data_IF_195964972232
#
_entry.id   IF_195964972232
#
_cell.length_a   1.000
_cell.length_b   1.000
_cell.length_c   1.000
_cell.angle_alpha   90.00
_cell.angle_beta   90.00
_cell.angle_gamma   90.00
#
_symmetry.space_group_name_H-M   'P 1'
#
loop_
_entity.id
_entity.type
_entity.pdbx_description
1 polymer ?
#
# COMPACT_ATOMS: atom_id res chain seq x y z
N UNK A 1 -6.78 -4.07 21.67
CA UNK A 1 -6.56 -3.53 19.95
C UNK A 1 -5.55 -2.22 20.61
N UNK A 2 -4.40 -1.90 20.48
CA UNK A 2 -3.45 -0.90 20.72
C UNK A 2 -3.53 -0.48 19.30
N UNK A 3 -4.56 0.77 19.22
CA UNK A 3 -4.33 2.29 18.20
C UNK A 3 -3.09 2.69 18.24
N UNK A 4 -1.84 2.09 17.55
CA UNK A 4 -0.55 3.22 17.31
C UNK A 4 -0.71 4.41 16.28
N UNK A 5 -0.47 5.31 16.65
CA UNK A 5 -0.29 6.50 15.88
C UNK A 5 0.88 5.86 14.77
N UNK A 6 0.49 6.28 13.65
CA UNK A 6 1.17 6.24 12.39
C UNK A 6 1.89 7.41 12.63
N UNK A 7 3.41 7.49 13.11
CA UNK A 7 3.82 8.43 12.89
C UNK A 7 5.21 8.70 11.83
N UNK A 8 4.35 9.54 10.81
CA UNK A 8 4.73 9.48 9.23
C UNK A 8 6.53 10.95 9.22
N UNK A 9 7.47 10.28 8.65
CA UNK A 9 8.53 11.23 8.79
C UNK A 9 8.50 12.37 7.88
N UNK A 10 8.77 13.10 7.91
CA UNK A 10 8.12 14.41 7.06
C UNK A 10 8.68 14.27 5.72
N UNK A 11 9.82 13.52 5.37
CA UNK A 11 10.03 13.36 3.90
C UNK A 11 9.50 12.22 3.49
N UNK A 12 9.01 11.26 3.85
CA UNK A 12 7.87 10.24 3.64
C UNK A 12 6.62 10.86 3.00
N UNK A 13 6.29 11.91 3.82
CA UNK A 13 5.05 12.58 3.72
C UNK A 13 5.00 13.08 2.34
N UNK A 14 6.32 14.17 1.57
CA UNK A 14 6.54 14.73 0.83
C UNK A 14 6.28 13.79 -0.14
N UNK A 15 7.15 12.43 -0.55
CA UNK A 15 6.59 11.26 -1.67
C UNK A 15 5.09 10.61 -1.34
N UNK A 16 4.56 10.85 -0.32
CA UNK A 16 3.29 10.75 -0.36
C UNK A 16 2.52 11.73 -1.51
N UNK A 17 2.82 13.26 -1.57
CA UNK A 17 2.26 13.42 -2.18
C UNK A 17 2.80 13.29 -3.82
N UNK A 18 4.07 12.99 -4.37
CA UNK A 18 4.65 12.78 -5.35
C UNK A 18 3.88 11.91 -6.31
N UNK A 19 3.59 10.83 -5.47
CA UNK A 19 2.84 9.43 -5.54
C UNK A 19 1.59 10.02 -5.96
N UNK A 20 0.59 10.51 -5.09
CA UNK A 20 -0.39 10.82 -5.54
C UNK A 20 -0.84 12.23 -6.07
N UNK A 21 0.21 12.65 -7.08
CA UNK A 21 0.01 13.72 -8.28
C UNK A 21 0.12 12.43 -9.29
N UNK A 22 1.06 11.58 -9.54
CA UNK A 22 1.15 11.22 -10.68
C UNK A 22 -0.20 9.56 -10.49
N UNK A 23 -0.97 9.34 -9.45
CA UNK A 23 -2.45 8.40 -9.50
C UNK A 23 -3.33 9.42 -9.87
N UNK A 24 -3.39 10.48 -9.04
CA UNK A 24 -4.83 11.37 -9.17
C UNK A 24 -4.84 11.45 -10.85
N UNK A 25 -3.95 11.97 -11.74
CA UNK A 25 -4.23 12.04 -13.19
C UNK A 25 -4.79 10.98 -14.08
N UNK A 26 -4.38 9.24 -13.80
CA UNK A 26 -4.59 8.51 -14.21
C UNK A 26 -6.49 8.39 -13.72
N UNK A 27 -6.50 8.52 -12.62
CA UNK A 27 -7.68 8.32 -11.62
C UNK A 27 -8.78 9.26 -11.81
N UNK A 28 -8.55 10.25 -12.06
CA UNK A 28 -9.52 11.58 -12.94
C UNK A 28 -10.08 10.84 -14.11
N UNK A 29 -9.15 10.06 -14.92
CA UNK A 29 -10.09 9.86 -16.08
C UNK A 29 -10.73 8.56 -15.79
N UNK A 30 -10.02 7.70 -15.21
CA UNK A 30 -11.09 6.57 -14.42
C UNK A 30 -12.34 6.60 -14.11
N UNK A 31 -12.62 7.94 -12.98
CA UNK A 31 -13.75 8.37 -12.43
C UNK A 31 -14.73 8.65 -13.06
N UNK A 32 -14.66 10.07 -14.22
CA UNK A 32 -15.67 10.06 -14.45
C UNK A 32 -16.59 8.77 -15.47
N UNK A 33 -16.07 8.19 -15.57
CA UNK A 33 -16.89 6.71 -16.29
C UNK A 33 -17.61 6.21 -15.22
N UNK A 34 -17.38 6.10 -14.09
CA UNK A 34 -17.27 5.10 -12.63
C UNK A 34 -19.13 4.97 -12.75
N UNK A 35 -19.48 4.07 -13.08
CA UNK A 35 -21.39 3.31 -12.40
C UNK A 35 -21.31 3.85 -10.84
N UNK A 36 -22.55 4.47 -10.28
CA UNK A 36 -22.77 4.10 -8.84
C UNK A 36 -22.23 2.91 -8.28
N UNK A 37 -21.30 2.71 -7.09
CA UNK A 37 -21.01 1.19 -6.79
C UNK A 37 -22.56 0.67 -6.24
N UNK A 38 -22.61 -0.70 -5.94
CA UNK A 38 -23.81 -1.35 -5.07
C UNK A 38 -23.15 -1.42 -3.59
N UNK A 39 -23.87 -0.78 -2.94
CA UNK A 39 -23.29 -1.09 -1.55
C UNK A 39 -23.29 -2.38 -0.92
N UNK A 40 -22.01 -2.47 -0.11
CA UNK A 40 -21.72 -3.66 0.54
C UNK A 40 -20.78 -4.50 -0.78
N UNK A 41 -20.15 -4.03 -1.61
CA UNK A 41 -18.97 -4.67 -2.04
C UNK A 41 -18.30 -4.43 -1.90
N UNK A 42 -17.17 -5.03 -1.99
CA UNK A 42 -15.48 -5.20 -1.56
C UNK A 42 -14.93 -4.54 -2.63
N UNK A 43 -14.11 -3.54 -2.02
CA UNK A 43 -13.23 -2.82 -3.04
C UNK A 43 -12.49 -4.08 -3.96
N UNK A 44 -12.91 -4.31 -5.14
CA UNK A 44 -12.05 -5.09 -6.26
C UNK A 44 -10.90 -4.41 -6.97
N UNK A 45 -9.63 -4.95 -7.08
CA UNK A 45 -8.47 -3.57 -7.85
C UNK A 45 -9.13 -3.87 -9.31
N UNK A 46 -8.88 -2.89 -10.08
CA UNK A 46 -9.27 -3.26 -11.33
C UNK A 46 -9.45 -1.53 -11.81
N UNK A 47 -9.67 -1.20 -12.95
CA UNK A 47 -9.75 0.14 -13.77
C UNK A 47 -10.58 1.22 -12.53
N UNK A 48 -11.30 1.01 -11.44
CA UNK A 48 -11.81 1.90 -10.62
C UNK A 48 -10.76 2.00 -9.13
N UNK A 49 -9.81 1.55 -9.38
CA UNK A 49 -8.71 1.38 -7.99
C UNK A 49 -7.10 1.52 -8.52
N UNK A 50 -7.01 3.14 -8.89
CA UNK A 50 -5.65 3.45 -10.16
C UNK A 50 -4.69 3.29 -9.58
N UNK A 51 -4.39 4.19 -8.24
CA UNK A 51 -3.76 4.19 -7.09
C UNK A 51 -3.35 2.95 -6.74
N UNK A 52 -4.08 2.28 -6.17
CA UNK A 52 -4.20 0.83 -5.47
C UNK A 52 -3.28 -0.56 -6.77
N UNK A 53 -3.35 -0.09 -7.82
CA UNK A 53 -2.84 -0.74 -9.30
C UNK A 53 -1.38 -0.17 -9.39
N UNK A 54 -0.98 1.16 -9.24
CA UNK A 54 0.25 1.95 -9.44
C UNK A 54 1.04 1.39 -8.10
N UNK A 55 0.34 1.43 -6.53
CA UNK A 55 1.20 1.30 -5.39
C UNK A 55 1.64 -0.60 -5.63
N UNK A 56 0.72 -1.84 -6.11
CA UNK A 56 1.00 -3.01 -6.18
C UNK A 56 2.59 -2.89 -7.68
N UNK A 57 1.95 -2.36 -8.57
CA UNK A 57 3.07 -2.63 -9.52
C UNK A 57 4.76 -1.86 -8.65
N UNK A 58 4.69 -0.87 -8.39
CA UNK A 58 6.07 -0.56 -7.53
C UNK A 58 6.58 -1.67 -6.35
N UNK A 59 5.65 -2.18 -5.81
CA UNK A 59 5.79 -3.41 -4.56
C UNK A 59 6.19 -4.95 -5.08
N UNK A 60 5.23 -4.89 -6.53
CA UNK A 60 6.02 -6.40 -6.67
C UNK A 60 7.56 -6.34 -6.76
N UNK A 61 8.30 -5.58 -7.69
CA UNK A 61 9.42 -6.11 -7.99
C UNK A 61 10.74 -5.90 -6.45
N UNK A 62 10.40 -5.22 -5.59
CA UNK A 62 10.49 -5.26 -4.08
C UNK A 62 10.80 -6.48 -3.50
N UNK A 63 9.76 -7.08 -3.88
CA UNK A 63 9.15 -8.44 -3.16
C UNK A 63 9.36 -9.39 -4.02
N UNK A 64 10.70 -9.33 -4.63
CA UNK A 64 11.31 -10.77 -5.66
C UNK A 64 12.13 -11.54 -5.07
N UNK A 65 12.84 -10.95 -3.95
CA UNK A 65 14.04 -11.29 -2.80
C UNK A 65 13.03 -12.07 -1.67
N UNK A 66 13.36 -13.76 -1.82
CA UNK A 66 13.33 -14.79 -1.04
C UNK A 66 13.18 -13.95 0.33
N UNK A 67 11.83 -14.77 0.79
CA UNK A 67 11.35 -13.74 2.22
C UNK A 67 10.85 -12.68 2.35
N UNK A 68 10.99 -11.93 1.66
CA UNK A 68 10.83 -10.26 1.59
C UNK A 68 8.79 -10.39 1.82
N UNK A 69 8.15 -11.35 1.29
CA UNK A 69 7.07 -11.32 1.16
C UNK A 69 6.37 -11.59 2.86
N UNK A 70 7.29 -12.27 3.18
CA UNK A 70 6.95 -12.81 5.06
C UNK A 70 7.42 -12.07 5.51
N UNK A 71 8.48 -10.94 5.43
CA UNK A 71 8.90 -9.77 6.31
C UNK A 71 7.91 -8.67 6.23
N UNK A 72 7.57 -8.17 4.95
CA UNK A 72 6.50 -7.28 5.23
C UNK A 72 5.14 -7.80 5.54
N UNK A 73 4.56 -9.19 5.41
CA UNK A 73 3.49 -8.93 5.81
C UNK A 73 3.65 -9.31 7.66
N UNK A 74 4.37 -9.37 7.83
CA UNK A 74 4.86 -9.07 9.42
C UNK A 74 4.96 -7.65 9.64
N UNK A 75 5.36 -6.60 9.03
CA UNK A 75 5.27 -5.46 9.24
C UNK A 75 3.90 -4.83 8.95
N UNK A 76 2.96 -5.33 8.32
CA UNK A 76 1.85 -4.97 8.17
C UNK A 76 0.76 -5.36 8.96
N UNK A 77 1.06 -6.49 9.79
CA UNK A 77 0.25 -7.22 10.91
C UNK A 77 -1.05 -7.90 9.91
N UNK A 78 -0.49 -8.57 8.49
CA UNK A 78 -0.87 -9.09 7.93
C UNK A 78 -0.78 -10.59 7.76
N UNK A 79 -1.75 -11.86 7.34
CA UNK A 79 -1.35 -13.25 7.00
C UNK A 79 -0.31 -13.40 5.72
N UNK A 80 0.28 -14.11 5.20
CA UNK A 80 1.24 -14.00 4.08
C UNK A 80 0.40 -14.47 2.66
N UNK A 81 -0.93 -15.29 2.99
CA UNK A 81 -1.79 -15.41 2.18
C UNK A 81 -2.85 -14.53 2.17
N UNK A 82 -2.93 -13.52 2.97
CA UNK A 82 -3.67 -12.07 2.39
C UNK A 82 -2.94 -10.92 1.71
N UNK A 83 -1.66 -11.25 2.36
CA UNK A 83 -0.76 -10.37 1.56
C UNK A 83 -0.57 -10.91 -0.26
N UNK A 84 -0.67 -12.27 -0.18
CA UNK A 84 -0.66 -12.83 -1.36
C UNK A 84 -1.53 -12.57 -2.32
N UNK A 85 -2.93 -12.48 -1.57
CA UNK A 85 -4.40 -12.41 -2.27
C UNK A 85 -4.67 -11.15 -2.88
N UNK A 86 -3.80 -9.96 -2.38
CA UNK A 86 -4.15 -8.70 -2.68
C UNK A 86 -3.31 -7.96 -3.34
N UNK A 87 -1.58 -8.48 -3.51
CA UNK A 87 -0.84 -7.90 -4.13
C UNK A 87 -0.87 -8.68 -5.36
N UNK A 88 -0.56 -10.43 -5.40
CA UNK A 88 -0.39 -11.68 -6.55
C UNK A 88 -1.63 -11.26 -6.86
N UNK A 89 -2.60 -11.77 -6.66
CA UNK A 89 -4.00 -12.32 -6.93
C UNK A 89 -5.34 -11.36 -7.41
N UNK A 90 -4.51 -10.09 -6.85
CA UNK A 90 -5.46 -8.76 -6.66
C UNK A 90 -6.92 -9.06 -6.86
N UNK A 91 -7.56 -9.79 -5.95
CA UNK A 91 -8.80 -10.05 -5.93
C UNK A 91 -9.33 -9.28 -4.25
N UNK A 92 -8.55 -8.69 -3.72
CA UNK A 92 -9.03 -7.28 -2.84
C UNK A 92 -7.97 -6.32 -2.14
N UNK A 93 -8.48 -5.42 -2.04
CA UNK A 93 -7.80 -4.48 -1.37
C UNK A 93 -7.09 -4.40 -0.41
N UNK A 94 -5.79 -3.45 0.49
CA UNK A 94 -5.79 -3.59 2.02
C UNK A 94 -6.62 -2.75 2.14
N UNK A 95 -6.63 -2.68 3.29
CA UNK A 95 -7.34 -1.51 4.14
C UNK A 95 -6.39 -0.67 3.97
N UNK A 96 -7.33 0.73 4.38
CA UNK A 96 -6.61 1.93 4.64
C UNK A 96 -5.31 2.44 5.20
N UNK A 97 -5.19 1.52 5.91
CA UNK A 97 -4.15 1.84 7.15
C UNK A 97 -2.84 1.05 6.73
N UNK A 98 -3.26 -0.36 5.88
CA UNK A 98 -2.34 -0.97 5.70
C UNK A 98 -2.09 -0.98 4.34
N UNK A 99 -2.81 -0.07 3.14
CA UNK A 99 -2.40 0.26 2.16
C UNK A 99 -1.39 1.97 2.49
N UNK A 100 -1.66 2.56 3.06
CA UNK A 100 -0.76 3.89 3.45
C UNK A 100 0.79 3.41 4.28
N UNK A 101 1.23 2.04 4.95
CA UNK A 101 1.99 1.50 5.57
C UNK A 101 2.66 0.65 4.39
N UNK A 102 1.94 0.21 3.41
CA UNK A 102 2.35 -0.75 2.37
C UNK A 102 3.15 0.58 1.39
N UNK A 103 2.68 1.92 1.31
CA UNK A 103 2.99 2.85 0.27
C UNK A 103 4.46 3.94 0.86
N UNK A 104 4.19 3.55 2.80
CA UNK A 104 5.54 4.05 3.30
C UNK A 104 6.50 3.12 2.88
N UNK A 105 6.22 1.84 2.84
CA UNK A 105 7.18 0.78 2.69
C UNK A 105 7.67 0.61 1.52
N UNK A 106 6.70 1.10 0.40
CA UNK A 106 7.69 1.28 -0.98
C UNK A 106 8.21 2.95 -0.99
N UNK A 107 7.87 3.89 -0.31
CA UNK A 107 8.90 4.83 -0.71
C UNK A 107 10.28 4.73 -0.09
N UNK A 108 10.05 4.44 1.24
CA UNK A 108 11.37 3.70 1.92
C UNK A 108 12.33 2.87 0.65
N UNK A 109 12.23 1.83 0.49
CA UNK A 109 12.63 1.05 -0.60
C UNK A 109 13.31 1.61 -1.18
N UNK A 110 12.86 3.18 -2.05
CA UNK A 110 12.80 3.61 -3.21
C UNK A 110 14.35 4.73 -2.84
N UNK A 111 14.16 4.94 -1.41
CA UNK A 111 15.53 6.02 -1.22
C UNK A 111 16.44 5.10 -0.78
N UNK A 112 16.62 3.90 -0.55
CA UNK A 112 17.74 3.35 -0.07
C UNK A 112 17.68 3.35 1.58
N UNK A 113 16.55 3.66 2.07
CA UNK A 113 16.11 3.79 3.54
C UNK A 113 15.90 2.49 4.20
N UNK A 114 16.36 2.05 5.37
CA UNK A 114 15.65 1.02 6.18
C UNK A 114 14.08 1.84 6.73
N UNK A 115 13.23 1.28 6.92
CA UNK A 115 11.47 1.42 6.83
C UNK A 115 11.75 1.56 8.58
N UNK A 116 11.11 2.87 8.84
CA UNK A 116 10.46 3.05 10.24
C UNK A 116 9.55 2.88 10.19
N UNK A 117 8.92 1.68 10.47
CA UNK A 117 7.75 1.24 10.47
C UNK A 117 7.61 0.52 11.79
N UNK A 118 8.61 0.22 12.69
CA UNK A 118 8.58 -0.35 14.22
C UNK A 118 10.18 0.53 14.78
N UNK A 119 8.79 1.57 15.58
CA UNK A 119 10.02 1.60 16.44
C UNK A 119 10.79 0.67 17.82
N UNK A 120 11.52 -0.09 17.48
CA UNK A 120 11.97 -0.66 18.66
C UNK A 120 11.39 -0.28 19.99
N UNK A 121 10.66 -1.07 20.65
CA UNK A 121 10.62 -0.85 21.95
C UNK A 121 12.11 -1.17 22.58
N UNK A 122 13.21 0.28 22.84
CA UNK A 122 13.80 0.14 23.77
C UNK A 122 13.57 -0.88 25.02
N UNK A 123 13.69 -1.85 25.73
CA UNK A 123 13.25 -1.86 26.62
C UNK A 123 11.47 -2.42 26.69
#
# INVERSE_FOLDING_TARGET
>A
MATYPVQIPGAIALSLFDLADATLRDAKRAYRHARRRRIGATLRPGAGTPLWNELVRQALPLLAKRGAKVRLARQLGVSRQRLRHCLNAQHACLDGERALMLLCWVAAHQRGQPLPLQAEPDL
#
